data_IF_110052675499
#
_entry.id   IF_110052675499
#
_cell.length_a   1.000
_cell.length_b   1.000
_cell.length_c   1.000
_cell.angle_alpha   90.00
_cell.angle_beta   90.00
_cell.angle_gamma   90.00
#
_symmetry.space_group_name_H-M   'P 1'
#
loop_
_entity.id
_entity.type
_entity.pdbx_description
1 polymer ?
#
# COMPACT_ATOMS: atom_id res chain seq x y z
N UNK A 1 -0.93 -14.25 13.04
CA UNK A 1 -1.24 -13.70 11.22
C UNK A 1 -1.70 -12.73 10.99
N UNK A 2 -1.02 -11.42 10.23
CA UNK A 2 -1.48 -9.94 9.63
C UNK A 2 -2.60 -10.34 9.00
N UNK A 3 -3.97 -9.47 9.54
CA UNK A 3 -4.64 -9.68 8.29
C UNK A 3 -4.65 -8.66 7.27
N UNK A 4 -4.20 -8.78 5.94
CA UNK A 4 -3.80 -7.91 4.96
C UNK A 4 -4.65 -7.20 3.85
N UNK A 5 -5.26 -6.07 3.88
CA UNK A 5 -6.12 -5.09 2.92
C UNK A 5 -5.33 -4.27 2.22
N UNK A 6 -5.61 -4.04 0.94
CA UNK A 6 -5.71 -3.18 0.20
C UNK A 6 -6.54 -2.33 -0.40
N UNK A 7 -6.17 -0.54 -0.47
CA UNK A 7 -7.34 0.22 -0.57
C UNK A 7 -6.71 0.52 -2.10
N UNK A 8 -7.39 0.14 -3.36
CA UNK A 8 -7.93 0.44 -4.08
C UNK A 8 -9.00 0.98 -5.17
N UNK A 9 -8.70 1.50 -6.06
CA UNK A 9 -9.54 2.77 -6.99
C UNK A 9 -8.76 2.83 -7.95
N UNK A 10 -9.28 2.75 -9.53
CA UNK A 10 -8.37 3.24 -10.50
C UNK A 10 -8.67 4.72 -10.39
N UNK A 11 -9.62 5.50 -9.99
CA UNK A 11 -10.62 6.73 -10.29
C UNK A 11 -9.53 7.50 -9.02
N UNK A 12 -8.58 8.32 -9.34
CA UNK A 12 -8.25 9.42 -8.35
C UNK A 12 -9.23 10.26 -7.77
N UNK A 13 -9.13 10.64 -6.36
CA UNK A 13 -9.79 11.33 -6.34
C UNK A 13 -10.76 11.22 -5.06
N UNK A 14 -11.15 10.01 -4.99
CA UNK A 14 -12.24 8.95 -4.48
C UNK A 14 -12.12 8.69 -2.73
N UNK A 15 -11.05 9.51 -2.33
CA UNK A 15 -11.29 9.06 -0.84
C UNK A 15 -10.23 7.99 -0.32
N UNK A 16 -9.44 7.26 -1.32
CA UNK A 16 -9.04 6.34 -0.83
C UNK A 16 -7.87 6.25 0.23
N UNK A 17 -6.65 7.64 -0.39
CA UNK A 17 -5.63 8.03 1.00
C UNK A 17 -6.26 8.18 2.26
N UNK A 18 -7.74 8.73 2.12
CA UNK A 18 -8.22 9.18 3.36
C UNK A 18 -9.11 7.76 4.22
N UNK A 19 -9.33 7.18 3.43
CA UNK A 19 -9.79 5.73 3.91
C UNK A 19 -8.63 5.29 4.61
N UNK A 20 -8.10 4.97 3.73
CA UNK A 20 -6.63 4.16 4.20
C UNK A 20 -5.96 5.01 5.41
N UNK A 21 -6.02 6.30 5.59
CA UNK A 21 -4.69 7.10 6.79
C UNK A 21 -5.99 6.48 7.81
N UNK A 22 -7.47 6.95 7.41
CA UNK A 22 -8.49 6.99 8.88
C UNK A 22 -9.09 5.61 9.49
N UNK A 23 -8.51 4.37 8.58
CA UNK A 23 -8.53 3.01 8.67
C UNK A 23 -7.64 2.53 10.15
N UNK A 24 -6.67 3.18 9.19
CA UNK A 24 -5.24 3.12 10.11
C UNK A 24 -4.80 3.50 11.55
N UNK A 25 -5.39 4.35 11.82
CA UNK A 25 -5.86 5.39 12.95
C UNK A 25 -6.77 4.97 13.70
N UNK A 26 -7.86 4.41 13.36
CA UNK A 26 -8.75 3.80 13.74
C UNK A 26 -8.58 2.41 14.34
N UNK A 27 -7.99 1.69 13.53
CA UNK A 27 -7.46 0.23 14.19
C UNK A 27 -6.50 0.63 15.36
N UNK A 28 -5.23 1.46 14.96
CA UNK A 28 -4.47 1.70 16.08
C UNK A 28 -4.99 2.02 17.33
N UNK A 29 -6.01 3.18 17.39
CA UNK A 29 -6.85 3.26 18.80
C UNK A 29 -7.72 2.62 19.00
N UNK A 30 -7.85 1.21 18.58
CA UNK A 30 -8.42 -0.29 19.29
C UNK A 30 -7.23 -1.03 20.08
N UNK A 31 -6.12 -0.39 19.94
CA UNK A 31 -4.88 -1.55 20.20
C UNK A 31 -4.35 -2.30 19.10
N UNK A 32 -4.48 -2.30 18.37
CA UNK A 32 -4.33 -3.18 17.18
C UNK A 32 -2.91 -2.81 16.55
N UNK A 33 -1.75 -3.95 16.60
CA UNK A 33 -0.66 -3.14 15.61
C UNK A 33 -0.68 -3.47 14.04
N UNK A 34 -0.91 -1.99 13.57
CA UNK A 34 -1.06 -1.67 12.23
C UNK A 34 0.23 -1.12 11.65
N UNK A 35 0.17 -1.99 10.31
CA UNK A 35 1.45 -1.22 9.50
C UNK A 35 0.79 -0.67 8.14
N UNK A 36 0.50 0.66 7.37
CA UNK A 36 0.32 1.08 6.53
C UNK A 36 1.21 1.18 5.57
N UNK A 37 0.95 1.09 4.53
CA UNK A 37 2.11 0.56 3.10
C UNK A 37 1.77 1.84 2.25
N UNK A 38 2.35 1.86 1.63
CA UNK A 38 1.94 3.45 0.83
C UNK A 38 3.28 2.87 -0.55
N UNK A 39 1.95 2.55 -1.52
CA UNK A 39 2.40 2.33 -3.00
C UNK A 39 1.94 3.41 -3.51
N UNK A 40 1.52 4.29 -3.94
CA UNK A 40 1.71 5.58 -4.51
C UNK A 40 2.51 6.45 -4.43
N UNK A 41 3.56 6.14 -5.77
CA UNK A 41 4.33 7.20 -5.80
C UNK A 41 4.25 8.58 -5.56
N UNK A 42 3.20 9.31 -5.43
CA UNK A 42 2.64 10.08 -4.60
C UNK A 42 2.98 10.87 -2.85
N UNK A 43 3.26 9.64 -2.92
CA UNK A 43 3.02 9.85 -1.25
C UNK A 43 2.08 10.41 -0.24
N UNK A 44 0.99 10.16 -1.07
CA UNK A 44 -0.09 11.06 -0.16
C UNK A 44 -0.74 10.26 1.63
N UNK A 45 -0.73 8.82 1.34
CA UNK A 45 -0.97 8.18 2.74
C UNK A 45 0.27 8.41 3.41
N UNK A 46 1.46 8.53 2.96
CA UNK A 46 2.79 8.71 3.63
C UNK A 46 2.48 10.45 4.28
N UNK A 47 2.22 11.38 3.43
CA UNK A 47 2.17 12.75 4.25
C UNK A 47 1.37 13.05 4.99
N UNK A 48 -0.14 12.15 4.58
CA UNK A 48 -1.25 11.68 5.44
C UNK A 48 -0.91 11.63 7.11
N UNK A 49 0.10 10.95 6.95
CA UNK A 49 0.31 9.69 8.15
C UNK A 49 1.53 10.82 9.17
N UNK A 50 1.80 11.98 8.47
CA UNK A 50 2.59 13.00 9.23
C UNK A 50 4.04 12.75 8.85
N UNK A 51 4.42 12.18 8.11
CA UNK A 51 6.00 11.94 7.78
C UNK A 51 6.43 12.79 6.44
N UNK A 52 7.50 13.22 6.73
CA UNK A 52 7.90 14.22 4.94
C UNK A 52 9.00 13.36 4.35
N UNK A 53 8.11 12.81 3.09
CA UNK A 53 9.04 11.89 2.42
C UNK A 53 10.09 12.50 1.56
N UNK A 54 10.69 13.21 1.86
CA UNK A 54 11.84 14.02 1.39
C UNK A 54 12.88 13.68 2.24
N UNK A 55 12.91 13.48 3.75
CA UNK A 55 14.01 13.14 4.60
C UNK A 55 13.99 11.37 4.78
N UNK A 56 13.50 10.62 3.86
CA UNK A 56 13.59 9.43 3.93
C UNK A 56 14.73 8.31 3.41
N UNK A 57 15.75 7.71 4.29
CA UNK A 57 16.31 7.23 3.80
C UNK A 57 16.07 6.03 3.21
N UNK A 58 15.00 5.01 3.39
CA UNK A 58 14.57 4.00 3.35
C UNK A 58 13.41 4.49 3.16
N UNK A 59 12.41 3.67 2.14
CA UNK A 59 10.82 3.64 1.82
C UNK A 59 10.37 2.23 0.89
N UNK A 60 9.36 2.29 0.73
CA UNK A 60 8.92 0.94 0.20
C UNK A 60 9.73 0.36 -0.96
N UNK A 61 9.91 1.34 -1.88
CA UNK A 61 10.88 0.98 -2.94
C UNK A 61 12.50 -0.24 -2.70
N UNK A 62 13.19 0.23 -1.72
CA UNK A 62 13.82 -0.28 -1.07
C UNK A 62 13.52 -1.67 -0.51
N UNK A 63 12.33 -2.26 -0.28
CA UNK A 63 11.72 -3.07 0.14
C UNK A 63 11.16 -4.32 -0.59
N UNK A 64 11.01 -3.12 -2.44
CA UNK A 64 10.62 -4.26 -3.73
C UNK A 64 11.88 -4.80 -4.12
N UNK A 65 12.49 -4.03 -4.08
CA UNK A 65 14.00 -4.81 -4.46
C UNK A 65 15.12 -5.22 -4.01
N UNK A 66 14.73 -5.53 -2.55
CA UNK A 66 15.20 -6.17 -1.44
C UNK A 66 16.19 -5.59 -0.93
N UNK A 67 16.26 -4.55 -1.05
CA UNK A 67 18.09 -3.49 -0.55
C UNK A 67 17.49 -3.31 0.92
N UNK A 68 16.34 -3.38 1.64
CA UNK A 68 15.78 -3.39 2.64
C UNK A 68 14.73 -4.73 3.39
N UNK A 69 14.82 -4.70 4.58
CA UNK A 69 13.08 -5.46 5.20
C UNK A 69 11.96 -4.26 5.45
N UNK A 70 11.02 -4.70 5.57
CA UNK A 70 9.56 -4.29 6.20
C UNK A 70 10.42 -3.37 7.41
N UNK A 71 10.85 -4.00 8.37
CA UNK A 71 10.73 -3.37 9.42
C UNK A 71 12.50 -2.36 9.89
N UNK A 72 12.90 -2.64 8.36
CA UNK A 72 14.13 -1.67 8.79
C UNK A 72 13.61 -0.14 8.34
N UNK A 73 12.88 -0.62 7.01
CA UNK A 73 12.31 0.80 6.62
C UNK A 73 10.68 1.22 7.07
N UNK A 74 10.33 0.37 7.74
CA UNK A 74 9.08 1.13 8.38
C UNK A 74 9.62 2.19 9.69
N UNK A 75 8.52 3.19 9.67
CA UNK A 75 8.40 4.47 10.47
C UNK A 75 7.71 4.97 11.51
N UNK A 76 7.78 4.91 12.47
CA UNK A 76 6.65 5.35 13.36
C UNK A 76 6.02 6.65 13.45
N UNK A 77 4.35 6.77 12.95
CA UNK A 77 3.65 7.80 12.77
C UNK A 77 3.45 8.36 14.02
N UNK A 78 3.77 9.07 14.97
CA UNK A 78 3.65 9.09 16.45
C UNK A 78 2.50 9.79 16.94
N UNK A 79 1.70 10.49 15.75
CA UNK A 79 0.72 11.46 16.31
C UNK A 79 -0.75 10.09 16.10
N UNK A 80 -0.05 8.93 15.10
CA UNK A 80 -1.62 8.38 14.97
C UNK A 80 -1.28 6.44 15.25
N UNK A 81 0.35 6.27 15.93
CA UNK A 81 -0.04 4.98 16.57
C UNK A 81 -0.31 3.66 15.52
N UNK A 82 0.35 4.06 14.46
CA UNK A 82 0.50 3.25 13.66
C UNK A 82 2.30 3.30 12.53
N UNK A 83 2.94 2.41 12.37
CA UNK A 83 3.78 2.21 11.74
C UNK A 83 3.73 2.77 9.77
N UNK A 84 4.94 3.05 9.48
CA UNK A 84 4.33 3.35 7.81
C UNK A 84 5.29 2.85 7.60
N UNK A 85 5.32 2.22 6.08
CA UNK A 85 5.90 1.30 4.89
C UNK A 85 6.26 2.46 4.15
N UNK A 86 6.75 3.81 3.84
CA UNK A 86 6.61 4.94 2.78
C UNK A 86 7.22 4.83 1.83
N UNK A 87 6.26 5.92 0.49
CA UNK A 87 6.66 5.73 -0.70
C UNK A 87 7.47 7.11 -0.43
N UNK A 88 8.61 7.18 -1.77
CA UNK A 88 8.74 8.52 -2.49
C UNK A 88 9.08 8.39 -3.64
N UNK A 89 9.59 9.58 -4.45
CA UNK A 89 9.71 9.55 -5.59
C UNK A 89 10.52 8.64 -6.38
N UNK A 90 11.25 7.91 -5.56
CA UNK A 90 11.69 7.14 -6.04
C UNK A 90 11.13 5.70 -6.62
N UNK A 91 9.87 5.15 -5.92
CA UNK A 91 9.10 4.68 -6.45
C UNK A 91 8.66 4.54 -8.10
N UNK A 92 8.21 5.27 -8.34
CA UNK A 92 7.74 5.86 -9.68
C UNK A 92 8.69 5.06 -10.37
N UNK A 93 9.91 4.66 -10.35
CA UNK A 93 11.11 4.03 -11.32
C UNK A 93 10.52 2.50 -10.96
N UNK A 94 10.03 2.46 -9.93
CA UNK A 94 10.30 0.68 -9.78
C UNK A 94 9.37 0.03 -10.39
N UNK A 95 8.59 0.97 -11.20
CA UNK A 95 7.06 0.23 -12.36
C UNK A 95 8.30 -0.28 -13.28
N UNK A 96 8.94 0.74 -13.91
CA UNK A 96 10.35 -0.33 -14.78
C UNK A 96 11.25 -1.46 -14.34
N UNK A 97 11.59 -1.11 -12.93
CA UNK A 97 12.60 -2.41 -13.00
C UNK A 97 12.26 -3.56 -12.16
N UNK A 98 11.14 -2.98 -11.88
CA UNK A 98 10.52 -4.57 -11.83
C UNK A 98 10.08 -5.60 -12.64
N UNK A 99 9.51 -4.68 -13.52
CA UNK A 99 9.58 -5.97 -15.06
C UNK A 99 10.55 -6.49 -15.19
N UNK A 100 11.82 -5.98 -15.00
CA UNK A 100 12.91 -7.14 -15.54
C UNK A 100 13.16 -8.54 -13.72
N UNK A 101 12.81 -8.11 -13.15
CA UNK A 101 12.86 -8.31 -12.09
C UNK A 101 12.23 -9.99 -12.07
N UNK A 102 12.49 -10.85 -11.13
CA UNK A 102 12.06 -12.98 -10.89
C UNK A 102 10.79 -11.72 -9.83
N UNK A 103 9.70 -13.35 -10.03
CA UNK A 103 8.93 -12.77 -8.63
C UNK A 103 8.47 -11.11 -8.24
N UNK A 104 8.21 -10.90 -9.06
CA UNK A 104 8.17 -9.25 -9.72
C UNK A 104 6.88 -9.03 -8.82
N UNK A 105 6.04 -9.59 -8.78
CA UNK A 105 4.30 -9.51 -8.61
C UNK A 105 3.80 -9.30 -7.22
N UNK A 106 4.99 -10.48 -6.17
CA UNK A 106 5.02 -11.16 -5.54
C UNK A 106 6.23 -10.71 -4.13
N UNK A 107 6.91 -9.21 -4.49
CA UNK A 107 7.93 -9.13 -3.79
C UNK A 107 7.56 -8.43 -2.87
N UNK A 108 6.00 -7.47 -2.49
CA UNK A 108 5.66 -7.08 -1.38
C UNK A 108 5.64 -8.41 -0.44
N UNK A 109 4.70 -9.71 -1.03
CA UNK A 109 3.94 -10.11 -0.16
C UNK A 109 5.12 -11.04 0.35
N UNK A 110 6.05 -11.30 -0.06
CA UNK A 110 7.47 -12.26 0.85
C UNK A 110 7.81 -11.32 1.67
N UNK A 111 7.81 -10.29 1.56
CA UNK A 111 8.58 -8.84 2.44
C UNK A 111 7.25 -9.13 3.44
N UNK A 112 6.49 -8.59 3.80
CA UNK A 112 5.28 -8.92 4.72
C UNK A 112 5.41 -10.41 5.19
N UNK A 113 5.51 -11.22 4.28
CA UNK A 113 5.64 -12.81 4.92
C UNK A 113 6.53 -12.78 6.16
N UNK A 114 7.95 -12.00 5.97
CA UNK A 114 8.82 -12.16 6.99
C UNK A 114 8.17 -11.40 8.99
N UNK A 115 7.29 -10.47 8.36
CA UNK A 115 6.27 -9.94 9.54
C UNK A 115 5.26 -9.95 9.94
N UNK A 116 4.85 -11.01 9.39
CA UNK A 116 3.30 -11.65 9.54
C UNK A 116 2.80 -11.35 11.09
N UNK A 117 4.09 -12.00 12.08
CA UNK A 117 3.83 -12.38 13.36
C UNK A 117 4.13 -10.57 14.12
N UNK A 118 4.55 -9.56 13.50
CA UNK A 118 4.43 -8.12 14.21
C UNK A 118 3.35 -7.01 14.03
N UNK A 119 2.74 -7.57 13.40
CA UNK A 119 1.52 -6.71 13.35
C UNK A 119 -0.09 -7.79 13.01
N UNK A 120 -1.17 -6.93 13.46
CA UNK A 120 -2.53 -7.43 13.07
C UNK A 120 -3.11 -7.25 12.44
N UNK A 121 -2.78 -6.07 11.28
CA UNK A 121 -3.84 -5.77 10.25
C UNK A 121 -2.12 -4.75 9.39
N UNK A 122 -2.24 -5.27 7.92
CA UNK A 122 -1.56 -4.26 7.08
C UNK A 122 -2.37 -3.67 6.48
N UNK A 123 -2.38 -2.52 5.88
CA UNK A 123 -3.23 -1.49 4.97
C UNK A 123 -2.34 -1.53 3.74
N UNK A 124 -2.40 -1.53 2.71
CA UNK A 124 -1.82 -0.89 1.69
C UNK A 124 -2.65 0.14 0.62
N UNK A 125 -2.25 1.42 0.49
CA UNK A 125 -2.39 1.99 -0.48
C UNK A 125 -2.03 1.70 -1.78
N UNK A 126 -2.61 1.74 -3.01
CA UNK A 126 -2.40 1.36 -3.85
C UNK A 126 -2.62 2.82 -5.05
N UNK A 127 -1.58 3.03 -5.87
CA UNK A 127 -1.89 3.71 -7.07
C UNK A 127 -3.20 3.73 -7.60
N UNK A 128 -3.19 4.95 -8.05
CA UNK A 128 -5.13 4.51 -8.98
C UNK A 128 -5.05 4.25 -10.60
N UNK A 129 -3.34 3.49 -10.53
CA UNK A 129 -3.39 2.91 -12.00
C UNK A 129 -3.15 1.57 -11.75
N UNK A 130 -3.94 0.98 -12.73
CA UNK A 130 -3.62 -1.27 -13.05
C UNK A 130 -2.11 -1.06 -13.31
N UNK A 131 -1.00 -1.16 -12.14
CA UNK A 131 0.26 -1.04 -12.35
C UNK A 131 0.87 -2.39 -11.85
N UNK A 132 2.08 -2.44 -12.13
CA UNK A 132 3.15 -3.70 -11.19
C UNK A 132 3.10 -3.12 -9.63
N UNK A 133 2.92 -1.79 -8.92
CA UNK A 133 2.88 -1.12 -8.00
C UNK A 133 1.41 -1.92 -7.19
N UNK A 134 0.38 -2.00 -7.65
CA UNK A 134 -1.04 -2.32 -8.01
C UNK A 134 -0.99 -3.97 -7.81
N UNK A 135 -0.23 -4.52 -8.41
CA UNK A 135 -0.25 -6.11 -8.71
C UNK A 135 0.49 -6.35 -7.32
N UNK A 136 1.43 -5.89 -6.91
CA UNK A 136 2.00 -6.48 -5.83
C UNK A 136 1.10 -5.94 -4.53
N UNK A 137 0.57 -4.77 -4.65
CA UNK A 137 -0.39 -4.84 -3.90
C UNK A 137 -1.54 -6.30 -3.51
N UNK A 138 -2.08 -6.37 -5.01
CA UNK A 138 -3.54 -7.24 -4.55
C UNK A 138 -2.65 -8.65 -4.39
N UNK A 139 -1.46 -8.77 -4.95
CA UNK A 139 -0.92 -10.24 -4.19
C UNK A 139 -0.61 -10.80 -3.39
N UNK A 140 -0.39 -9.11 -2.53
CA UNK A 140 -0.27 -9.22 -0.98
C UNK A 140 -1.61 -9.93 0.23
N UNK A 141 -2.84 -9.15 -0.66
CA UNK A 141 -3.94 -8.99 0.32
C UNK A 141 -4.53 -10.00 0.03
N UNK A 142 -5.30 -9.97 1.61
CA UNK A 142 -6.69 -10.97 1.72
C UNK A 142 -8.16 -10.90 1.59
N UNK A 143 -8.55 -9.12 0.78
CA UNK A 143 -9.21 -8.51 0.84
C UNK A 143 -8.93 -7.31 -0.04
N UNK A 144 -9.36 -6.20 -0.74
CA UNK A 144 -9.45 -5.12 -1.14
C UNK A 144 -10.68 -4.52 -0.48
N UNK A 145 -10.30 -2.89 -0.64
CA UNK A 145 -11.19 -1.93 -0.29
C UNK A 145 -11.65 -0.94 -1.49
N UNK A 146 -12.32 -1.09 -2.33
CA UNK A 146 -12.83 -0.03 -2.78
C UNK A 146 -13.90 0.93 -2.59
N UNK A 147 -13.31 2.28 -1.94
CA UNK A 147 -13.83 3.25 -2.04
C UNK A 147 -14.40 4.08 -3.06
N UNK A 148 -15.63 4.40 -3.28
CA UNK A 148 -16.18 4.84 -4.68
C UNK A 148 -17.45 5.78 -4.10
N UNK A 149 -17.49 6.62 -4.90
CA UNK A 149 -18.64 7.33 -5.11
C UNK A 149 -19.23 7.19 -6.26
N UNK A 150 -20.91 6.88 -6.11
CA UNK A 150 -21.60 6.34 -7.06
C UNK A 150 -22.31 7.65 -8.05
N UNK A 151 -21.12 7.35 -9.01
CA UNK A 151 -20.72 7.94 -10.65
C UNK A 151 -20.57 7.16 -11.45
N UNK A 152 -20.85 7.23 -12.54
CA UNK A 152 -21.06 6.71 -13.82
C UNK A 152 -19.41 6.09 -14.04
N UNK A 153 -18.62 7.02 -13.69
CA UNK A 153 -16.86 7.00 -14.62
C UNK A 153 -16.82 5.79 -13.26
N UNK A 154 -17.01 6.19 -11.91
CA UNK A 154 -16.61 5.47 -10.58
C UNK A 154 -16.62 3.94 -10.71
N UNK A 155 -18.00 3.79 -11.90
CA UNK A 155 -18.39 1.82 -11.94
C UNK A 155 -17.64 1.74 -13.03
N UNK A 156 -17.26 2.75 -13.87
CA UNK A 156 -16.40 1.64 -14.88
C UNK A 156 -15.09 1.69 -13.98
N UNK A 157 -14.38 2.51 -13.37
CA UNK A 157 -13.05 2.19 -12.79
C UNK A 157 -13.29 0.71 -11.96
N UNK A 158 -14.61 0.95 -11.32
CA UNK A 158 -14.47 -0.55 -10.80
C UNK A 158 -14.69 -1.82 -11.41
N UNK A 159 -15.43 -1.58 -12.41
CA UNK A 159 -15.02 -3.08 -13.65
C UNK A 159 -13.86 -3.55 -13.81
N UNK A 160 -13.06 -2.26 -14.25
CA UNK A 160 -11.43 -2.50 -14.54
C UNK A 160 -10.57 -3.19 -13.29
N UNK A 161 -11.13 -2.69 -12.49
CA UNK A 161 -10.13 -3.29 -10.97
C UNK A 161 -10.89 -5.04 -11.03
N UNK A 162 -12.32 -5.36 -11.02
CA UNK A 162 -12.54 -6.29 -10.97
C UNK A 162 -12.16 -7.38 -11.87
N UNK A 163 -11.79 -6.99 -13.06
CA UNK A 163 -11.35 -7.74 -13.97
C UNK A 163 -10.12 -8.27 -14.00
N UNK A 164 -9.30 -7.27 -13.14
CA UNK A 164 -7.73 -7.12 -12.62
C UNK A 164 -7.86 -7.93 -11.24
N UNK A 165 -8.65 -8.12 -10.36
CA UNK A 165 -8.65 -8.97 -9.11
C UNK A 165 -8.61 -10.44 -9.68
N UNK A 166 -9.71 -10.34 -10.59
CA UNK A 166 -9.74 -11.78 -11.24
C UNK A 166 -8.76 -12.66 -11.85
N UNK A 167 -7.67 -11.50 -12.36
CA UNK A 167 -6.64 -12.16 -13.15
C UNK A 167 -5.79 -13.18 -12.32
N UNK A 168 -5.78 -12.32 -10.84
CA UNK A 168 -4.66 -12.19 -9.71
C UNK A 168 -4.76 -13.30 -9.23
N UNK A 169 -6.35 -13.42 -8.72
CA UNK A 169 -6.87 -14.18 -8.14
C UNK A 169 -7.53 -15.41 -8.57
#
# INVERSE_FOLDING_TARGET
MAKIFCVANQKGGVGKTTTTVNLAAGLAKLGQRVLLVDLDPQGNATMGSGIDKRQLELSVYDVLLESATVNEAAVLAEKCGYRVLSANRELAGAEVELVQLEHRDQRLKNALAAVDADYDFVLIDCPPSLSMLTLNGLCSAHGVIVPMQCEYFALEGLTDLVNTIKQVH
#
